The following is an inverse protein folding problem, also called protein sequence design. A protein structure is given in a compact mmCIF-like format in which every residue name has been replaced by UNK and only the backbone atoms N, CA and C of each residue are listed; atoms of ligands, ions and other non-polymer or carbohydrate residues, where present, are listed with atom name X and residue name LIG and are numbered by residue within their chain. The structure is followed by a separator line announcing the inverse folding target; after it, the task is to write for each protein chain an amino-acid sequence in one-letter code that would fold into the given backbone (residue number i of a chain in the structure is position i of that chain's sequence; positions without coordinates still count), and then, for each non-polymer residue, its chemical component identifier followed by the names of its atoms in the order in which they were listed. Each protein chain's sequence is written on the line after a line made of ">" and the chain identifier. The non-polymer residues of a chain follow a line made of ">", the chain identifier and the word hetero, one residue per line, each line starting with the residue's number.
data_IF_133389425884
#
_entry.id   IF_133389425884
#
_cell.length_a   1.000
_cell.length_b   1.000
_cell.length_c   1.000
_cell.angle_alpha   90.00
_cell.angle_beta   90.00
_cell.angle_gamma   90.00
#
_symmetry.space_group_name_H-M   'P 1'
#
loop_
_entity.id
_entity.type
_entity.pdbx_description
1 polymer ?
#
# COMPACT_ATOMS: atom_id res chain seq x y z
N UNK A 1 11.90 -30.78 -5.62
CA UNK A 1 12.55 -29.47 -5.21
C UNK A 1 12.38 -28.40 -6.77
N UNK A 2 13.01 -28.61 -7.82
CA UNK A 2 13.05 -27.62 -8.98
C UNK A 2 11.55 -27.72 -9.69
N UNK A 3 10.75 -29.22 -9.79
CA UNK A 3 9.40 -29.10 -10.16
C UNK A 3 8.74 -28.22 -9.38
N UNK A 4 8.85 -28.11 -8.23
CA UNK A 4 8.13 -27.07 -7.46
C UNK A 4 8.16 -25.77 -7.42
N UNK A 5 9.31 -25.55 -7.73
CA UNK A 5 9.84 -24.24 -7.89
C UNK A 5 9.14 -23.66 -9.28
N UNK A 6 9.50 -24.39 -10.54
CA UNK A 6 8.86 -24.26 -11.89
C UNK A 6 7.55 -24.21 -11.85
N UNK A 7 6.73 -24.62 -10.55
CA UNK A 7 5.08 -24.59 -10.98
C UNK A 7 5.00 -23.39 -10.29
N UNK A 8 5.54 -23.46 -9.36
CA UNK A 8 5.36 -21.86 -7.95
C UNK A 8 5.50 -20.76 -9.13
N UNK A 9 6.81 -21.19 -9.73
CA UNK A 9 7.24 -19.84 -11.02
C UNK A 9 5.89 -19.53 -12.29
N UNK A 10 5.69 -20.11 -12.37
CA UNK A 10 4.93 -20.07 -13.59
C UNK A 10 3.62 -19.97 -12.87
N UNK A 11 2.45 -20.11 -11.68
CA UNK A 11 1.54 -20.11 -11.03
C UNK A 11 1.84 -17.72 -10.34
N UNK A 12 3.04 -17.61 -10.31
CA UNK A 12 3.13 -16.64 -9.97
C UNK A 12 3.58 -15.63 -11.27
N UNK A 13 4.11 -16.19 -12.30
CA UNK A 13 4.19 -15.72 -13.46
C UNK A 13 2.75 -15.11 -14.19
N UNK A 14 1.82 -16.20 -14.29
CA UNK A 14 0.93 -15.61 -14.61
C UNK A 14 -0.17 -14.48 -14.06
N UNK A 15 -0.16 -15.02 -12.45
CA UNK A 15 -0.60 -14.23 -11.33
C UNK A 15 -0.28 -12.29 -11.42
N UNK A 16 1.45 -11.84 -11.25
CA UNK A 16 1.61 -11.13 -11.97
C UNK A 16 1.62 -10.15 -13.30
N UNK A 17 1.64 -11.08 -14.29
CA UNK A 17 1.11 -10.81 -15.63
C UNK A 17 -0.16 -10.24 -16.07
N UNK A 18 -1.04 -10.70 -14.79
CA UNK A 18 -2.46 -9.87 -15.33
C UNK A 18 -2.45 -9.09 -14.32
N UNK A 19 -1.62 -8.77 -13.07
CA UNK A 19 -2.05 -8.17 -11.92
C UNK A 19 -1.30 -6.73 -12.09
N UNK A 20 -0.35 -6.36 -12.65
CA UNK A 20 0.71 -5.56 -12.55
C UNK A 20 1.10 -5.40 -14.05
N UNK A 21 0.71 -5.61 -14.82
CA UNK A 21 0.64 -4.94 -16.28
C UNK A 21 0.37 -3.72 -17.06
N UNK A 22 -0.08 -3.42 -15.91
CA UNK A 22 -0.20 -1.09 -16.20
C UNK A 22 0.99 -0.85 -15.32
N UNK A 23 2.42 -1.45 -15.07
CA UNK A 23 3.17 -0.88 -14.77
C UNK A 23 4.33 -0.69 -16.68
N UNK A 24 4.01 -1.08 -17.21
CA UNK A 24 4.26 -1.06 -18.72
C UNK A 24 4.12 0.53 -19.44
N UNK A 25 2.37 0.76 -18.98
CA UNK A 25 2.01 2.46 -18.97
C UNK A 25 2.82 3.37 -18.50
N UNK A 26 3.00 2.61 -17.37
CA UNK A 26 4.24 3.94 -15.96
C UNK A 26 5.26 4.10 -16.38
N UNK A 27 5.69 2.58 -17.26
CA UNK A 27 7.21 3.33 -17.81
C UNK A 27 7.72 3.66 -18.83
N UNK A 28 6.54 3.13 -20.05
CA UNK A 28 6.38 3.86 -21.30
C UNK A 28 6.36 5.21 -21.09
N UNK A 29 4.87 6.05 -20.40
CA UNK A 29 4.97 7.38 -19.88
C UNK A 29 6.00 7.87 -19.77
N UNK A 30 6.89 7.35 -19.03
CA UNK A 30 8.36 8.32 -18.61
C UNK A 30 9.49 8.06 -19.63
N UNK A 31 9.11 7.63 -20.78
CA UNK A 31 9.36 8.07 -22.21
C UNK A 31 11.03 6.91 -22.70
N UNK A 32 10.94 5.83 -21.72
CA UNK A 32 11.44 4.37 -22.14
C UNK A 32 11.46 3.95 -23.44
N UNK A 33 10.46 4.15 -23.99
CA UNK A 33 10.30 3.52 -25.26
C UNK A 33 9.37 1.80 -25.04
N UNK A 34 8.59 1.26 -26.17
CA UNK A 34 8.08 0.33 -26.23
C UNK A 34 9.36 -0.80 -25.56
N UNK A 35 10.07 -0.86 -26.58
CA UNK A 35 11.31 -2.13 -26.18
C UNK A 35 11.63 -2.10 -24.35
N UNK A 36 12.09 -1.19 -24.02
CA UNK A 36 12.61 -1.13 -22.45
C UNK A 36 11.12 -1.02 -21.61
N UNK A 37 10.56 -0.68 -21.83
CA UNK A 37 9.34 -0.85 -20.77
C UNK A 37 8.63 -2.49 -20.75
N UNK A 38 8.89 -2.77 -21.99
CA UNK A 38 8.30 -4.52 -22.16
C UNK A 38 9.37 -4.86 -21.49
N UNK A 39 10.60 -4.75 -21.56
CA UNK A 39 11.67 -5.83 -20.52
C UNK A 39 11.89 -5.01 -19.16
N UNK A 40 11.33 -4.35 -18.62
CA UNK A 40 11.70 -3.75 -17.38
C UNK A 40 10.40 -4.41 -16.80
N UNK A 41 9.37 -4.59 -17.38
CA UNK A 41 8.09 -4.99 -16.74
C UNK A 41 8.23 -6.46 -17.04
N UNK A 42 8.64 -7.03 -18.18
CA UNK A 42 8.97 -8.82 -18.02
C UNK A 42 10.03 -9.25 -16.82
N UNK A 43 10.96 -8.30 -17.00
CA UNK A 43 11.81 -8.65 -15.44
C UNK A 43 11.53 -8.11 -14.16
N UNK A 44 10.17 -7.37 -14.16
CA UNK A 44 9.81 -7.83 -12.33
C UNK A 44 8.82 -8.30 -12.47
N UNK A 45 8.15 -8.63 -13.45
CA UNK A 45 6.97 -10.25 -13.54
C UNK A 45 8.16 -11.55 -13.14
N UNK A 46 9.16 -11.58 -13.54
CA UNK A 46 9.83 -12.53 -13.21
C UNK A 46 10.49 -12.75 -12.09
N UNK A 47 11.19 -11.56 -11.70
CA UNK A 47 11.35 -11.24 -10.47
C UNK A 47 10.47 -11.44 -9.02
N UNK A 48 9.60 -10.91 -9.15
CA UNK A 48 8.01 -11.12 -7.91
C UNK A 48 7.61 -12.91 -8.39
N UNK A 49 7.88 -13.37 -9.15
CA UNK A 49 7.53 -14.87 -9.79
C UNK A 49 8.26 -15.94 -9.21
N UNK A 50 9.98 -15.28 -8.73
CA UNK A 50 10.66 -16.02 -8.08
C UNK A 50 10.39 -16.36 -6.55
N UNK A 51 9.28 -15.25 -6.05
CA UNK A 51 8.52 -15.65 -4.27
C UNK A 51 7.69 -17.09 -4.69
N UNK A 52 7.16 -17.17 -5.64
CA UNK A 52 6.04 -18.15 -5.72
C UNK A 52 6.72 -19.16 -6.31
N UNK A 53 7.44 -19.18 -6.85
CA UNK A 53 8.54 -20.45 -6.90
C UNK A 53 9.58 -20.82 -5.79
N UNK A 54 10.15 -20.06 -4.88
CA UNK A 54 10.41 -20.33 -4.16
C UNK A 54 9.69 -20.63 -2.52
N UNK A 55 8.24 -20.39 -2.40
CA UNK A 55 7.10 -20.71 -2.02
C UNK A 55 6.75 -22.07 -2.05
N UNK A 56 6.35 -22.18 -3.58
CA UNK A 56 6.45 -23.65 -3.90
C UNK A 56 7.97 -25.04 -3.57
N UNK A 57 8.88 -24.29 -3.36
CA UNK A 57 9.99 -25.13 -2.67
C UNK A 57 9.54 -25.15 -0.94
N UNK A 58 9.17 -24.29 -0.66
CA UNK A 58 9.07 -24.55 0.96
C UNK A 58 7.99 -25.65 0.90
N UNK A 59 6.51 -25.05 0.11
CA UNK A 59 5.60 -26.11 -0.09
C UNK A 59 6.12 -27.60 0.32
N UNK A 60 6.93 -27.66 -0.67
CA UNK A 60 7.04 -29.31 -1.17
C UNK A 60 8.24 -29.62 -0.11
N UNK A 61 9.12 -28.67 0.69
CA UNK A 61 10.14 -29.20 1.96
C UNK A 61 9.18 -29.23 3.57
N UNK A 62 7.91 -28.98 3.31
CA UNK A 62 6.71 -29.08 4.67
C UNK A 62 5.70 -29.89 4.52
N UNK A 63 5.71 -30.60 3.26
CA UNK A 63 4.60 -30.93 2.89
C UNK A 63 4.06 -32.25 3.77
N UNK A 64 5.29 -33.25 4.20
CA UNK A 64 5.26 -33.88 5.27
C UNK A 64 5.53 -34.03 6.42
N UNK A 65 5.94 -33.13 7.08
CA UNK A 65 6.12 -32.19 8.18
C UNK A 65 4.94 -32.41 9.09
N UNK A 66 4.89 -32.61 10.25
CA UNK A 66 3.42 -32.90 11.09
C UNK A 66 3.25 -31.37 11.40
N UNK A 67 3.93 -30.51 11.54
CA UNK A 67 3.30 -29.03 11.90
C UNK A 67 3.22 -27.89 10.72
N UNK A 68 3.00 -28.56 9.36
CA UNK A 68 3.02 -28.14 8.03
C UNK A 68 1.79 -26.95 8.30
N UNK A 69 0.96 -27.40 8.48
CA UNK A 69 -0.41 -26.48 8.92
C UNK A 69 -0.10 -25.11 9.28
N UNK A 70 1.40 -24.89 9.96
CA UNK A 70 2.12 -23.37 10.35
C UNK A 70 3.48 -22.84 9.48
N UNK A 71 3.89 -24.38 9.33
CA UNK A 71 5.10 -23.88 8.68
C UNK A 71 4.52 -23.41 6.81
N UNK A 72 4.49 -23.83 6.73
CA UNK A 72 3.60 -23.43 5.06
C UNK A 72 2.84 -21.78 5.28
N UNK A 73 2.27 -21.59 5.74
CA UNK A 73 1.54 -20.30 5.78
C UNK A 73 3.12 -19.30 6.38
N UNK A 74 3.82 -19.54 7.50
CA UNK A 74 4.49 -18.78 7.99
C UNK A 74 5.59 -18.63 6.73
N UNK A 75 6.20 -19.87 5.98
CA UNK A 75 6.97 -19.66 5.05
C UNK A 75 6.64 -18.61 3.72
N UNK A 76 5.13 -18.52 3.51
CA UNK A 76 4.62 -17.38 2.54
C UNK A 76 4.79 -16.18 3.15
N UNK A 77 4.71 -16.17 4.52
CA UNK A 77 4.66 -14.59 5.11
C UNK A 77 5.99 -14.29 4.90
N UNK A 78 7.10 -14.99 5.34
CA UNK A 78 8.48 -14.77 5.54
C UNK A 78 8.76 -14.14 3.75
N UNK A 79 8.35 -14.67 3.18
CA UNK A 79 8.78 -14.61 1.55
C UNK A 79 8.03 -13.50 0.87
N UNK A 80 6.79 -13.03 1.88
CA UNK A 80 5.77 -11.64 1.37
C UNK A 80 6.51 -10.53 2.47
N UNK A 81 6.95 -10.69 3.31
CA UNK A 81 7.92 -9.98 4.10
C UNK A 81 9.38 -9.48 3.58
N UNK A 82 9.95 -10.27 3.13
CA UNK A 82 11.56 -9.89 2.29
C UNK A 82 10.90 -9.55 0.99
N UNK A 83 9.41 -9.82 0.11
CA UNK A 83 9.33 -9.20 -1.30
C UNK A 83 8.99 -7.52 -0.77
N UNK A 84 8.17 -7.56 0.63
CA UNK A 84 8.12 -5.61 1.01
C UNK A 84 9.55 -4.65 1.22
N UNK A 85 10.59 -5.50 1.55
CA UNK A 85 11.92 -4.40 1.56
C UNK A 85 12.73 -4.72 0.52
N UNK A 86 13.14 -5.82 -0.12
CA UNK A 86 14.48 -6.31 -0.71
C UNK A 86 14.32 -5.52 -2.43
N UNK A 87 15.03 -5.07 -3.05
CA UNK A 87 15.51 -4.07 -4.22
C UNK A 87 14.09 -3.19 -4.02
N UNK A 88 14.19 -2.25 -2.62
CA UNK A 88 12.93 -1.11 -2.79
C UNK A 88 11.95 -1.90 -2.74
N UNK A 89 11.87 -3.29 -2.32
CA UNK A 89 10.46 -3.72 -2.05
C UNK A 89 9.04 -3.54 -2.84
N UNK A 90 8.17 -4.01 -2.87
CA UNK A 90 7.39 -4.44 -3.72
C UNK A 90 5.65 -5.00 -3.02
N UNK A 91 5.58 -4.47 -1.80
CA UNK A 91 4.57 -5.20 -0.97
C UNK A 91 3.09 -4.65 -1.86
N UNK A 92 2.56 -5.14 -3.06
CA UNK A 92 1.83 -4.86 -3.40
C UNK A 92 0.65 -5.63 -3.98
N UNK A 93 -0.14 -5.92 -3.66
CA UNK A 93 -1.73 -7.24 -3.97
C UNK A 93 -1.09 -8.12 -2.95
N UNK A 94 -0.87 -8.04 -1.64
CA UNK A 94 -0.82 -9.36 -0.83
C UNK A 94 -1.97 -9.87 -0.89
N UNK A 95 -1.96 -11.18 -0.73
CA UNK A 95 -3.24 -11.98 0.11
C UNK A 95 -4.23 -11.61 0.58
N UNK A 96 -3.81 -10.89 1.60
CA UNK A 96 -5.03 -9.99 2.69
C UNK A 96 -5.65 -9.17 2.50
N UNK A 97 -5.48 -8.34 1.21
CA UNK A 97 -6.04 -7.24 0.65
C UNK A 97 -6.64 -7.56 -0.45
N UNK A 98 -7.33 -8.79 -1.02
CA UNK A 98 -7.47 -8.99 -2.00
C UNK A 98 -9.00 -8.97 -2.01
N UNK A 99 -9.75 -9.93 -1.20
CA UNK A 99 -11.18 -9.95 -0.49
C UNK A 99 -11.48 -8.47 0.44
N UNK A 100 -12.13 -7.38 0.37
CA UNK A 100 -12.54 -6.71 1.45
C UNK A 100 -13.66 -7.86 2.32
N UNK A 101 -14.46 -8.72 1.77
CA UNK A 101 -15.27 -9.27 3.04
C UNK A 101 -14.45 -10.05 3.92
N UNK A 102 -13.26 -9.96 3.21
CA UNK A 102 -12.43 -11.06 4.85
C UNK A 102 -11.12 -10.27 5.23
N UNK A 103 -11.96 -8.75 5.65
CA UNK A 103 -11.42 -8.03 6.19
C UNK A 103 -11.18 -7.98 7.79
N UNK A 104 -11.95 -8.59 8.53
CA UNK A 104 -12.51 -8.66 9.64
C UNK A 104 -11.42 -8.52 10.94
N UNK A 105 -10.11 -9.20 10.38
CA UNK A 105 -8.86 -9.60 11.35
C UNK A 105 -7.76 -8.16 11.19
N UNK A 106 -8.45 -7.30 10.15
CA UNK A 106 -7.20 -6.16 9.72
C UNK A 106 -6.89 -5.69 10.96
N UNK A 107 -7.82 -4.89 11.44
CA UNK A 107 -6.95 -3.79 12.57
C UNK A 107 -6.51 -5.26 14.08
N UNK A 108 -6.38 -5.97 14.00
CA UNK A 108 -5.68 -6.92 14.97
C UNK A 108 -3.95 -7.21 14.32
N UNK A 109 -4.16 -8.25 13.08
CA UNK A 109 -3.05 -8.77 12.48
C UNK A 109 -2.58 -8.25 10.99
N UNK A 110 -2.82 -6.90 10.58
CA UNK A 110 -2.89 -6.02 9.21
C UNK A 110 -2.88 -7.07 8.09
N UNK A 111 -2.65 -6.52 7.03
CA UNK A 111 -2.55 -7.33 5.67
C UNK A 111 -1.91 -8.57 5.69
N UNK A 112 -0.41 -8.24 6.80
CA UNK A 112 0.47 -9.37 6.20
C UNK A 112 -0.41 -10.38 6.99
N UNK A 113 -0.82 -10.34 8.04
CA UNK A 113 -1.60 -11.50 8.87
C UNK A 113 -2.28 -12.11 7.98
N UNK A 114 -3.46 -10.86 8.02
CA UNK A 114 -4.82 -11.54 6.82
C UNK A 114 -3.98 -12.63 6.16
N UNK A 115 -3.50 -12.04 4.91
CA UNK A 115 -2.87 -13.20 4.28
C UNK A 115 -2.17 -14.70 4.93
N UNK A 116 -1.71 -14.57 6.38
CA UNK A 116 -1.03 -15.17 6.87
C UNK A 116 -2.18 -16.35 7.18
N UNK A 117 -3.41 -15.96 7.97
CA UNK A 117 -4.90 -16.64 7.79
C UNK A 117 -5.78 -17.09 6.88
N UNK A 118 -5.25 -16.58 6.03
CA UNK A 118 -6.32 -17.31 4.65
C UNK A 118 -5.58 -17.93 4.09
N UNK A 119 -3.77 -18.53 3.98
CA UNK A 119 -2.91 -19.78 3.84
C UNK A 119 -3.23 -20.70 4.89
N UNK A 120 -3.57 -20.37 6.34
CA UNK A 120 -3.93 -21.34 7.14
C UNK A 120 -4.95 -21.92 6.71
N UNK A 121 -5.88 -21.75 6.37
CA UNK A 121 -7.43 -21.57 6.06
C UNK A 121 -7.36 -22.80 4.80
N UNK A 122 -6.54 -22.70 3.72
CA UNK A 122 -6.07 -23.13 2.67
C UNK A 122 -5.53 -24.56 3.11
N UNK A 123 -4.15 -24.61 3.68
CA UNK A 123 -3.36 -25.48 4.06
C UNK A 123 -4.23 -26.31 5.33
N UNK A 124 -5.33 -26.10 6.06
CA UNK A 124 -6.20 -26.95 7.35
C UNK A 124 -7.43 -27.75 6.18
N UNK A 125 -7.87 -27.09 4.92
CA UNK A 125 -9.05 -27.41 4.36
C UNK A 125 -8.00 -29.13 3.50
N UNK A 126 -6.68 -29.16 3.44
CA UNK A 126 -6.15 -30.12 2.81
C UNK A 126 -5.59 -31.08 3.78
N UNK A 127 -5.62 -30.60 4.81
CA UNK A 127 -5.64 -31.70 5.97
C UNK A 127 -6.46 -33.09 6.14
N UNK A 128 -5.77 -33.99 6.31
CA UNK A 128 -6.55 -35.11 6.68
C UNK A 128 -7.17 -35.64 7.87
N UNK A 129 -6.81 -34.88 8.80
CA UNK A 129 -8.12 -35.01 9.94
C UNK A 129 -8.97 -34.30 10.08
N UNK A 130 -9.95 -34.90 9.74
CA UNK A 130 -11.70 -33.81 9.72
C UNK A 130 -11.35 -33.11 10.88
N UNK A 131 -11.34 -32.97 11.98
CA UNK A 131 -11.18 -31.83 12.84
C UNK A 131 -11.03 -30.66 12.45
N UNK A 132 -9.49 -30.80 12.34
CA UNK A 132 -8.31 -29.48 11.39
C UNK A 132 -9.13 -29.16 10.28
N UNK A 133 -9.73 -30.35 9.17
CA UNK A 133 -10.17 -29.75 8.03
C UNK A 133 -11.51 -28.96 8.15
N UNK A 134 -12.17 -29.17 9.18
CA UNK A 134 -13.78 -28.45 9.32
C UNK A 134 -13.53 -27.24 10.27
N UNK A 135 -13.33 -27.11 11.62
CA UNK A 135 -13.20 -26.69 12.36
C UNK A 135 -12.06 -25.19 12.55
N UNK A 136 -11.02 -26.07 11.61
CA UNK A 136 -9.96 -24.59 11.23
C UNK A 136 -10.89 -23.92 10.58
N UNK A 137 -11.14 -23.90 9.17
CA UNK A 137 -11.89 -23.21 8.21
C UNK A 137 -12.81 -22.53 8.84
N UNK A 138 -13.41 -23.26 9.56
CA UNK A 138 -14.96 -22.71 9.83
C UNK A 138 -14.80 -21.31 11.27
N UNK A 139 -13.82 -21.08 11.87
CA UNK A 139 -13.36 -20.59 12.88
C UNK A 139 -12.96 -19.14 12.70
N UNK A 140 -11.60 -19.36 11.65
CA UNK A 140 -10.99 -18.32 10.60
C UNK A 140 -11.63 -17.70 9.58
N UNK A 141 -12.15 -18.24 8.88
CA UNK A 141 -13.58 -17.76 7.71
C UNK A 141 -14.20 -16.79 8.58
N UNK A 142 -14.83 -17.03 9.94
CA UNK A 142 -15.82 -16.75 10.54
C UNK A 142 -15.22 -15.20 11.06
N UNK A 143 -14.01 -15.22 11.41
CA UNK A 143 -13.10 -14.22 12.15
C UNK A 143 -12.92 -12.96 10.99
N UNK A 144 -12.88 -13.83 9.77
CA UNK A 144 -12.06 -12.89 8.74
C UNK A 144 -13.85 -11.85 8.23
N UNK A 145 -14.81 -12.91 8.23
CA UNK A 145 -16.17 -12.67 7.61
C UNK A 145 -16.96 -11.53 8.63
N UNK A 146 -16.82 -11.77 9.83
CA UNK A 146 -17.27 -11.15 11.10
C UNK A 146 -16.34 -10.99 12.42
N UNK A 147 -15.11 -10.60 12.14
CA UNK A 147 -14.41 -10.16 12.83
C UNK A 147 -14.42 -8.73 12.96
N UNK A 148 -14.01 -7.74 14.01
CA UNK A 148 -14.26 -6.40 14.54
C UNK A 148 -13.51 -5.72 13.35
N UNK A 149 -12.92 -5.88 12.21
CA UNK A 149 -12.46 -4.65 11.13
C UNK A 149 -13.86 -4.39 10.36
N UNK A 150 -14.94 -5.05 10.37
CA UNK A 150 -16.47 -4.88 9.82
C UNK A 150 -17.13 -4.36 10.66
N UNK A 151 -16.70 -3.97 12.13
CA UNK A 151 -17.83 -3.69 13.24
C UNK A 151 -16.96 -2.38 13.93
N UNK A 152 -16.00 -1.56 13.60
CA UNK A 152 -15.08 -0.63 13.90
C UNK A 152 -16.23 0.68 14.54
N UNK A 153 -15.84 1.29 15.03
CA UNK A 153 -16.65 2.06 15.82
C UNK A 153 -15.66 3.71 16.05
N UNK A 154 -16.01 4.82 15.61
CA UNK A 154 -15.40 5.93 15.92
C UNK A 154 -16.31 6.46 16.80
N UNK A 155 -16.06 6.51 18.18
CA UNK A 155 -16.69 7.33 19.23
C UNK A 155 -17.71 8.85 18.50
N UNK A 156 -18.69 8.49 18.87
CA UNK A 156 -19.66 9.56 18.42
C UNK A 156 -19.20 11.29 19.44
N UNK A 157 -18.74 10.85 20.11
CA UNK A 157 -17.68 11.97 21.32
C UNK A 157 -16.42 12.76 20.32
N UNK A 158 -16.17 12.06 19.80
CA UNK A 158 -15.01 12.66 18.86
C UNK A 158 -15.17 14.01 18.13
N UNK A 159 -14.17 14.68 17.38
CA UNK A 159 -14.75 15.71 16.53
C UNK A 159 -15.17 15.59 15.31
N UNK A 160 -15.72 16.52 14.27
CA UNK A 160 -16.16 16.34 13.28
C UNK A 160 -15.64 17.10 12.91
N UNK A 161 -14.66 16.99 11.63
CA UNK A 161 -13.84 17.67 11.05
C UNK A 161 -14.57 17.83 9.48
N UNK A 162 -14.86 18.73 8.83
CA UNK A 162 -15.51 18.93 7.41
C UNK A 162 -14.01 19.11 6.56
N UNK A 163 -13.91 18.11 5.58
CA UNK A 163 -12.62 18.18 4.91
C UNK A 163 -13.47 17.97 3.22
N UNK A 164 -13.09 18.77 2.15
CA UNK A 164 -12.99 18.77 0.92
C UNK A 164 -11.49 18.39 0.05
N UNK A 165 -11.61 17.31 -0.98
CA UNK A 165 -11.17 16.79 -1.56
C UNK A 165 -11.44 17.13 -3.14
N UNK A 166 -10.14 17.34 -3.75
CA UNK A 166 -10.35 18.16 -5.09
C UNK A 166 -9.61 16.84 -6.40
N UNK A 167 -9.98 16.61 -7.74
CA UNK A 167 -9.40 15.99 -8.35
C UNK A 167 -9.61 16.62 -9.74
N UNK A 168 -8.32 17.57 -10.11
CA UNK A 168 -8.46 18.46 -11.31
C UNK A 168 -8.53 17.47 -12.42
N UNK A 169 -8.10 16.27 -12.67
CA UNK A 169 -8.09 15.47 -13.69
C UNK A 169 -7.24 16.66 -14.98
N UNK A 170 -7.72 16.66 -15.76
CA UNK A 170 -6.70 17.34 -16.79
C UNK A 170 -6.74 19.18 -16.68
N UNK A 171 -7.19 20.09 -16.07
CA UNK A 171 -7.54 21.51 -15.57
C UNK A 171 -6.14 22.22 -15.14
N UNK A 172 -5.80 21.13 -14.33
CA UNK A 172 -4.22 21.65 -14.35
C UNK A 172 -4.31 22.14 -12.82
N UNK A 173 -3.45 23.27 -12.55
CA UNK A 173 -3.65 24.47 -11.47
C UNK A 173 -4.61 24.88 -11.24
N UNK A 174 -5.04 26.00 -12.44
CA UNK A 174 -6.01 27.07 -12.44
C UNK A 174 -7.38 26.02 -11.86
N UNK A 175 -7.87 24.86 -12.26
CA UNK A 175 -8.87 24.28 -12.03
C UNK A 175 -8.54 23.89 -11.00
N UNK A 176 -7.77 23.70 -10.18
CA UNK A 176 -7.39 23.26 -8.68
C UNK A 176 -7.52 24.47 -7.75
N UNK A 177 -7.36 25.43 -8.20
CA UNK A 177 -7.76 26.86 -7.39
C UNK A 177 -9.16 26.90 -7.46
N UNK A 178 -9.84 26.62 -8.28
CA UNK A 178 -11.07 27.10 -9.06
C UNK A 178 -12.00 26.23 -8.12
N UNK A 179 -11.53 24.73 -7.98
CA UNK A 179 -12.47 23.99 -7.29
C UNK A 179 -12.30 24.50 -5.56
N UNK A 180 -10.89 24.57 -5.63
CA UNK A 180 -10.91 25.03 -3.75
C UNK A 180 -11.75 25.99 -3.48
N UNK A 181 -12.04 27.11 -4.43
CA UNK A 181 -12.49 28.22 -4.26
C UNK A 181 -14.31 28.28 -3.91
N UNK A 182 -14.50 27.17 -5.17
CA UNK A 182 -15.83 26.47 -4.68
C UNK A 182 -16.21 25.01 -3.85
N UNK A 183 -15.24 25.20 -2.74
CA UNK A 183 -15.57 24.06 -1.83
C UNK A 183 -16.39 24.80 -0.37
N UNK A 184 -17.30 23.56 -0.07
CA UNK A 184 -17.76 24.19 1.26
C UNK A 184 -17.46 24.03 2.66
N UNK A 185 -16.12 23.31 2.48
CA UNK A 185 -15.37 23.11 3.41
C UNK A 185 -14.07 24.20 3.49
N UNK A 186 -13.53 24.61 5.11
CA UNK A 186 -12.40 25.48 4.99
C UNK A 186 -11.00 24.64 4.83
N UNK A 187 -10.70 23.07 4.86
CA UNK A 187 -9.84 22.26 4.62
C UNK A 187 -10.13 21.70 3.27
N UNK A 188 -9.33 22.19 2.35
CA UNK A 188 -9.37 21.08 0.82
C UNK A 188 -8.00 20.52 0.67
N UNK A 189 -8.19 19.40 0.44
CA UNK A 189 -7.09 18.29 0.14
C UNK A 189 -6.49 18.27 -1.78
N UNK A 190 -5.30 18.73 -1.97
CA UNK A 190 -5.03 18.37 -3.06
C UNK A 190 -4.11 17.35 -3.50
N UNK A 191 -4.06 16.83 -4.81
CA UNK A 191 -3.46 15.61 -4.57
C UNK A 191 -1.69 15.45 -5.44
N UNK A 192 -1.21 14.68 -5.59
CA UNK A 192 0.21 14.70 -5.32
C UNK A 192 0.62 15.71 -6.96
N UNK A 193 1.57 16.35 -6.32
CA UNK A 193 2.68 16.90 -7.01
C UNK A 193 1.70 17.98 -8.01
N UNK A 194 0.79 18.83 -7.30
CA UNK A 194 -0.18 19.81 -7.62
C UNK A 194 0.76 21.01 -7.93
N UNK A 195 1.30 21.53 -7.59
CA UNK A 195 2.33 22.78 -7.78
C UNK A 195 3.70 22.55 -7.01
N UNK A 196 4.73 23.64 -6.99
CA UNK A 196 5.89 24.12 -6.23
C UNK A 196 4.97 24.65 -5.05
N UNK A 197 5.58 24.35 -3.95
CA UNK A 197 5.55 24.83 -2.74
C UNK A 197 6.46 26.08 -2.39
N UNK A 198 5.56 27.24 -2.59
CA UNK A 198 6.62 28.59 -2.42
C UNK A 198 5.74 29.47 -1.17
N UNK A 199 5.51 28.74 0.16
CA UNK A 199 4.94 29.64 0.78
C UNK A 199 3.62 30.23 0.73
N UNK A 200 2.90 30.09 -0.25
CA UNK A 200 2.19 31.20 -0.41
C UNK A 200 0.35 29.93 -0.04
N UNK A 201 -0.37 30.52 0.06
CA UNK A 201 -1.77 29.98 -0.63
C UNK A 201 -2.62 30.04 -1.48
N UNK A 202 -2.16 30.06 -2.62
CA UNK A 202 -2.57 30.38 -4.20
C UNK A 202 -3.56 31.37 -4.23
N UNK A 203 -3.56 32.13 -3.37
CA UNK A 203 -5.00 33.66 -4.18
C UNK A 203 -6.46 32.53 -3.00
N UNK A 204 -6.22 31.83 -2.19
CA UNK A 204 -7.29 31.24 -1.99
C UNK A 204 -7.56 31.60 -0.05
N UNK A 205 -8.41 31.50 0.22
CA UNK A 205 -8.63 31.37 1.97
C UNK A 205 -8.59 30.34 2.52
N UNK A 206 -8.72 29.40 1.74
CA UNK A 206 -9.00 27.97 2.43
C UNK A 206 -7.60 27.82 2.97
N UNK A 207 -7.87 26.57 4.06
CA UNK A 207 -6.77 25.99 4.42
C UNK A 207 -6.33 24.44 3.22
N UNK A 208 -5.38 24.65 2.41
CA UNK A 208 -5.02 23.66 1.66
C UNK A 208 -4.09 22.64 2.04
N UNK A 209 -4.12 21.31 2.00
CA UNK A 209 -3.39 20.08 2.23
C UNK A 209 -3.06 19.88 1.43
N UNK A 210 -1.85 19.34 0.74
CA UNK A 210 -1.52 18.51 -0.43
C UNK A 210 -0.43 18.13 -0.58
N UNK A 211 -0.62 17.78 -1.77
CA UNK A 211 0.95 16.85 -2.80
C UNK A 211 1.61 17.98 -3.25
N UNK A 212 2.36 18.51 -3.12
CA UNK A 212 3.67 19.56 -3.57
C UNK A 212 4.73 18.69 -3.84
N UNK A 213 5.84 19.71 -4.90
CA UNK A 213 7.45 19.51 -4.40
C UNK A 213 7.73 21.14 -3.80
N UNK A 214 8.55 20.00 -3.25
CA UNK A 214 9.24 20.95 -1.77
C UNK A 214 10.68 21.13 -2.38
N UNK A 215 10.98 22.28 -2.13
CA UNK A 215 12.84 22.46 -2.02
C UNK A 215 13.31 22.49 -0.81
N UNK A 216 14.59 21.84 -0.56
CA UNK A 216 15.16 22.14 0.62
C UNK A 216 16.76 22.50 0.50
N UNK A 217 17.15 23.41 0.90
CA UNK A 217 18.44 23.67 0.02
C UNK A 217 19.18 23.01 -1.44
N UNK A 218 19.81 21.98 -1.18
CA UNK A 218 20.02 21.59 -2.82
C UNK A 218 18.82 20.05 -3.15
N UNK A 219 18.50 20.05 -2.31
CA UNK A 219 17.17 18.18 -2.37
C UNK A 219 15.78 19.02 -2.90
N UNK A 220 15.02 18.21 -3.65
CA UNK A 220 13.89 18.21 -4.27
C UNK A 220 13.30 17.15 -3.54
N UNK A 221 11.78 17.39 -3.05
CA UNK A 221 11.40 16.39 -2.64
C UNK A 221 9.47 16.46 -2.98
N UNK A 222 8.92 14.91 -2.90
CA UNK A 222 7.43 14.98 -3.04
C UNK A 222 6.98 15.36 -1.81
N UNK A 223 5.69 15.98 -1.47
CA UNK A 223 5.76 16.23 0.04
C UNK A 223 4.15 16.19 0.01
N UNK A 224 3.54 15.85 1.25
CA UNK A 224 2.22 16.23 1.56
C UNK A 224 2.35 17.72 2.53
N UNK A 225 1.93 18.69 2.39
CA UNK A 225 2.18 19.87 3.25
C UNK A 225 1.14 20.63 3.88
N UNK A 226 0.84 21.18 4.79
CA UNK A 226 -0.07 22.08 4.92
C UNK A 226 0.38 23.50 4.40
N UNK A 227 -0.14 24.29 3.54
CA UNK A 227 0.33 25.14 2.86
C UNK A 227 0.12 26.72 3.50
N UNK A 228 -0.75 26.89 4.45
CA UNK A 228 -1.29 27.70 5.23
C UNK A 228 0.27 28.03 6.42
N UNK A 229 1.00 27.05 6.99
CA UNK A 229 2.41 27.04 8.01
C UNK A 229 3.23 26.56 7.51
N UNK A 230 3.61 25.40 6.15
CA UNK A 230 4.74 24.73 5.65
C UNK A 230 4.85 23.56 6.46
N UNK A 231 4.03 23.13 7.54
CA UNK A 231 4.13 22.08 7.81
C UNK A 231 4.07 20.56 7.38
N UNK A 232 4.45 19.88 7.63
CA UNK A 232 4.49 18.53 6.12
C UNK A 232 5.39 17.48 6.55
N UNK A 233 5.06 16.24 5.40
CA UNK A 233 5.83 15.40 5.50
C UNK A 233 6.53 14.85 3.97
N UNK A 234 7.89 14.42 3.81
CA UNK A 234 8.29 14.41 2.88
C UNK A 234 8.14 13.18 2.55
N UNK A 235 8.06 12.98 1.08
CA UNK A 235 7.78 11.04 0.75
C UNK A 235 9.38 10.37 1.06
N UNK A 236 8.73 9.37 1.55
CA UNK A 236 10.15 8.38 2.07
C UNK A 236 10.30 7.14 0.92
N UNK A 237 9.62 6.28 0.64
CA UNK A 237 9.45 4.84 0.25
C UNK A 237 9.28 6.18 -1.53
N UNK A 238 10.08 6.22 -2.62
CA UNK A 238 10.38 6.67 -3.59
C UNK A 238 9.85 5.84 -4.69
N UNK A 239 9.28 6.27 -5.91
CA UNK A 239 9.00 4.76 -6.89
C UNK A 239 10.46 4.43 -7.94
N UNK A 240 11.10 3.29 -7.38
CA UNK A 240 12.23 3.09 -8.59
C UNK A 240 11.62 3.63 -10.49
N UNK A 241 13.00 3.81 -10.81
CA UNK A 241 12.92 4.37 -11.71
C UNK A 241 11.89 5.96 -13.20
N UNK A 242 11.35 6.21 -11.61
CA UNK A 242 10.16 7.42 -11.91
C UNK A 242 10.55 8.55 -10.91
N UNK A 243 11.17 8.50 -9.96
CA UNK A 243 11.21 9.49 -8.73
C UNK A 243 12.65 9.32 -8.50
N UNK A 244 13.56 7.77 -8.22
CA UNK A 244 14.92 7.72 -8.10
C UNK A 244 15.37 6.55 -9.30
N UNK A 245 16.33 6.47 -9.61
CA UNK A 245 17.22 5.55 -9.86
C UNK A 245 18.23 4.27 -9.06
N UNK A 246 17.38 3.00 -9.23
CA UNK A 246 18.04 2.08 -8.80
C UNK A 246 19.30 1.97 -8.96
N UNK A 247 20.45 1.48 -7.95
CA UNK A 247 21.75 1.09 -8.02
C UNK A 247 22.37 2.58 -8.99
N UNK A 248 22.12 3.86 -8.77
CA UNK A 248 22.48 4.48 -8.43
C UNK A 248 23.31 4.78 -10.26
N UNK A 249 24.78 5.32 -9.80
CA UNK A 249 25.65 5.45 -10.74
C UNK A 249 26.38 4.68 -11.91
N UNK A 250 25.74 3.09 -11.13
CA UNK A 250 26.40 2.11 -11.98
C UNK A 250 25.35 2.09 -13.29
N UNK A 251 24.59 2.65 -13.31
CA UNK A 251 23.62 2.32 -14.54
C UNK A 251 23.90 3.64 -15.40
N UNK A 252 24.20 4.38 -15.23
CA UNK A 252 24.71 6.39 -16.11
C UNK A 252 24.51 6.09 -17.03
N UNK A 253 25.08 5.17 -17.83
CA UNK A 253 25.50 4.56 -18.82
C UNK A 253 24.49 4.12 -19.83
N UNK A 254 23.91 3.37 -19.31
CA UNK A 254 22.77 2.75 -19.88
C UNK A 254 21.78 3.66 -19.54
N UNK A 255 21.47 4.49 -18.93
CA UNK A 255 20.38 5.40 -18.95
C UNK A 255 20.42 6.97 -19.94
N UNK A 256 21.75 6.68 -20.02
CA UNK A 256 22.11 7.91 -20.98
C UNK A 256 21.97 7.16 -22.36
N UNK A 257 21.95 6.02 -22.94
CA UNK A 257 21.88 5.28 -24.06
C UNK A 257 20.47 5.27 -24.50
N UNK A 258 19.63 5.02 -23.29
CA UNK A 258 18.00 5.01 -23.25
C UNK A 258 17.22 6.33 -23.49
N UNK A 259 18.09 7.37 -22.96
CA UNK A 259 17.43 8.90 -23.08
C UNK A 259 16.34 8.77 -21.60
N UNK A 260 16.56 7.76 -20.58
CA UNK A 260 15.57 8.30 -19.13
C UNK A 260 16.14 9.08 -18.46
N UNK A 261 15.09 9.84 -18.09
CA UNK A 261 15.04 11.22 -17.23
C UNK A 261 15.82 11.06 -16.24
N UNK A 262 16.73 11.69 -15.34
CA UNK A 262 17.47 11.08 -14.08
C UNK A 262 16.27 12.32 -13.65
N UNK A 263 15.55 11.67 -12.93
CA UNK A 263 14.79 12.63 -11.79
C UNK A 263 15.37 11.70 -10.60
N UNK A 264 15.53 13.33 -10.09
CA UNK A 264 16.27 13.41 -8.39
C UNK A 264 15.11 14.02 -7.51
N UNK A 265 14.31 13.10 -7.15
CA UNK A 265 14.12 13.10 -6.31
C UNK A 265 14.57 13.11 -4.78
N UNK A 266 14.91 13.51 -4.18
CA UNK A 266 15.27 12.97 -2.34
C UNK A 266 14.34 12.17 -2.07
N UNK A 267 14.93 11.43 -0.80
CA UNK A 267 14.12 10.21 0.04
C UNK A 267 13.97 11.56 1.69
N UNK A 268 12.88 11.52 1.51
CA UNK A 268 12.34 12.06 3.14
C UNK A 268 13.15 10.95 4.13
N UNK A 269 13.20 11.32 5.18
CA UNK A 269 13.99 10.83 6.67
C UNK A 269 12.10 9.86 6.71
N UNK A 270 13.15 8.48 7.53
CA UNK A 270 11.56 7.52 7.68
C UNK A 270 10.77 8.03 9.19
N UNK A 271 11.43 8.33 10.28
CA UNK A 271 11.11 8.98 11.20
C UNK A 271 11.13 10.67 10.68
N UNK A 272 9.96 11.37 10.33
CA UNK A 272 9.61 12.97 10.74
C UNK A 272 8.69 13.05 11.62
N UNK A 273 8.72 14.64 11.96
CA UNK A 273 7.56 15.16 12.98
C UNK A 273 6.10 14.83 12.64
N UNK A 274 5.63 14.75 13.56
CA UNK A 274 4.29 13.94 13.92
C UNK A 274 3.38 15.02 13.97
N UNK A 275 2.27 15.25 13.17
CA UNK A 275 1.16 16.36 12.89
C UNK A 275 0.02 15.42 13.68
N UNK A 276 -0.92 16.03 13.80
CA UNK A 276 -1.92 15.24 13.99
C UNK A 276 -2.43 14.33 12.79
N UNK A 277 -2.38 14.68 11.73
CA UNK A 277 -2.75 14.00 10.35
C UNK A 277 -1.64 13.43 9.87
N UNK A 278 -1.64 12.18 9.35
CA UNK A 278 -1.00 11.13 8.48
C UNK A 278 -0.69 11.50 7.06
N UNK A 279 0.12 11.96 6.65
CA UNK A 279 0.24 12.17 5.39
C UNK A 279 1.18 10.86 4.32
N UNK A 280 0.53 10.63 3.38
CA UNK A 280 1.30 9.23 2.36
C UNK A 280 1.25 9.55 1.36
N UNK A 281 1.90 9.64 0.43
CA UNK A 281 2.49 9.51 -1.00
C UNK A 281 2.11 8.65 -1.99
N UNK A 282 1.34 8.46 -2.79
CA UNK A 282 1.35 8.13 -3.89
C UNK A 282 1.44 5.89 -3.46
N UNK A 283 2.20 5.16 -3.53
CA UNK A 283 2.31 3.61 -3.28
C UNK A 283 2.80 3.58 -1.73
N UNK A 284 3.39 4.51 -1.20
CA UNK A 284 3.59 4.51 0.21
C UNK A 284 2.51 3.75 1.28
N UNK A 285 0.92 3.77 0.47
CA UNK A 285 0.36 3.43 1.57
C UNK A 285 0.46 1.73 1.33
N UNK A 286 1.54 1.02 0.69
CA UNK A 286 1.44 -0.56 0.70
C UNK A 286 2.52 -0.82 1.47
N UNK A 287 3.20 0.20 1.97
CA UNK A 287 4.42 0.27 2.61
C UNK A 287 3.72 -0.18 4.17
N UNK A 288 4.41 -1.74 5.07
CA UNK A 288 3.31 -1.85 6.76
C UNK A 288 4.32 -0.51 7.31
N UNK A 289 5.64 -0.87 7.22
CA UNK A 289 6.62 0.27 8.19
C UNK A 289 6.12 1.61 8.53
N UNK A 290 6.38 1.99 7.20
CA UNK A 290 5.81 3.77 6.34
C UNK A 290 4.17 3.92 6.97
N UNK A 291 3.43 3.22 6.72
CA UNK A 291 1.85 3.44 6.80
C UNK A 291 1.65 3.21 9.16
N UNK A 292 2.27 2.38 9.26
CA UNK A 292 2.08 2.48 10.81
C UNK A 292 2.87 3.27 11.88
N UNK A 293 4.45 3.81 10.96
CA UNK A 293 4.46 4.77 11.30
C UNK A 293 4.27 6.03 11.25
N UNK A 294 3.61 6.33 10.15
CA UNK A 294 2.55 7.70 9.73
C UNK A 294 1.44 7.90 10.84
N UNK A 295 0.70 6.84 11.02
CA UNK A 295 -0.25 6.57 10.99
C UNK A 295 -0.69 6.17 12.51
N UNK A 296 0.12 6.13 13.00
CA UNK A 296 0.06 5.73 14.68
C UNK A 296 0.02 7.25 15.64
N UNK A 297 -1.12 7.70 16.44
CA UNK A 297 -0.93 8.57 17.04
C UNK A 297 -1.88 9.54 16.63
N UNK A 298 -2.25 9.86 15.03
CA UNK A 298 -2.31 10.67 14.45
C UNK A 298 -4.27 10.93 14.26
N UNK A 299 -4.79 11.62 13.75
CA UNK A 299 -6.33 12.03 13.77
C UNK A 299 -6.91 11.02 12.86
N UNK A 300 -6.18 11.69 11.38
CA UNK A 300 -6.98 10.82 10.03
C UNK A 300 -5.52 10.70 9.74
N UNK A 301 -6.21 10.49 8.10
CA UNK A 301 -5.39 9.73 6.72
C UNK A 301 -5.05 10.51 5.68
N UNK A 302 -4.16 11.87 5.32
CA UNK A 302 -4.14 12.35 4.68
C UNK A 302 -3.37 11.65 2.88
N UNK A 303 -3.85 10.98 1.79
CA UNK A 303 -3.64 10.61 1.20
C UNK A 303 -3.56 11.00 -0.05
N UNK A 304 -2.21 11.39 -0.74
CA UNK A 304 -2.41 12.03 -2.16
C UNK A 304 -1.66 11.48 -3.48
N UNK A 305 -1.93 11.33 -4.22
CA UNK A 305 -1.84 10.37 -5.45
C UNK A 305 -2.11 11.42 -6.83
N UNK A 306 -1.05 10.54 -7.84
CA UNK A 306 -1.09 10.86 -9.13
C UNK A 306 -1.39 9.52 -10.16
N UNK A 307 -2.67 9.15 -10.08
CA UNK A 307 -2.50 8.34 -10.65
C UNK A 307 -2.61 8.26 -12.90
N UNK A 308 -2.62 9.40 -13.15
CA UNK A 308 -2.63 9.72 -14.08
C UNK A 308 -1.83 8.82 -15.04
N UNK A 309 -0.84 8.38 -15.05
CA UNK A 309 -0.15 7.52 -16.11
C UNK A 309 -0.03 6.32 -16.03
N UNK A 310 -0.70 5.77 -15.02
CA UNK A 310 -1.08 4.38 -15.17
C UNK A 310 -2.21 3.69 -16.08
N UNK A 311 -2.22 2.29 -16.25
CA UNK A 311 -3.40 2.04 -16.86
C UNK A 311 -4.66 1.91 -15.85
N UNK A 312 -5.66 1.34 -16.72
CA UNK A 312 -7.13 1.06 -15.80
C UNK A 312 -6.99 0.67 -14.59
N UNK A 313 -6.31 -0.13 -14.48
CA UNK A 313 -6.29 -1.41 -13.40
C UNK A 313 -6.03 -0.98 -11.91
N UNK A 314 -4.65 -0.52 -12.17
CA UNK A 314 -3.75 0.19 -11.38
C UNK A 314 -4.55 1.35 -9.79
N UNK A 315 -5.27 2.16 -10.09
CA UNK A 315 -6.01 2.72 -9.50
C UNK A 315 -6.89 2.49 -8.91
N UNK A 316 -7.70 1.70 -9.35
CA UNK A 316 -8.39 0.58 -8.48
C UNK A 316 -7.76 -0.63 -7.30
N UNK A 317 -6.83 -0.71 -7.51
CA UNK A 317 -5.94 -1.69 -6.85
C UNK A 317 -5.42 -0.84 -5.77
N UNK A 318 -5.26 0.77 -6.28
CA UNK A 318 -4.66 1.78 -5.08
C UNK A 318 -5.40 2.15 -4.65
N UNK A 319 -7.31 2.32 -4.69
CA UNK A 319 -8.52 2.60 -3.87
C UNK A 319 -8.28 1.52 -2.87
N UNK A 320 -8.34 0.39 -3.23
CA UNK A 320 -8.22 -0.73 -2.33
C UNK A 320 -7.66 -0.90 -1.33
N UNK A 321 -5.92 -0.78 -1.40
CA UNK A 321 -5.03 -0.35 -0.38
C UNK A 321 -5.71 0.77 0.73
N UNK A 322 -6.15 1.91 0.19
CA UNK A 322 -6.48 3.09 0.68
C UNK A 322 -7.88 3.13 1.86
N UNK A 323 -8.74 1.89 1.16
CA UNK A 323 -9.98 1.12 2.02
C UNK A 323 -9.09 0.16 3.26
N UNK A 324 -8.41 -1.31 2.74
CA UNK A 324 -8.12 -1.43 4.08
C UNK A 324 -6.71 -1.09 5.26
N UNK A 325 -6.30 0.40 4.71
CA UNK A 325 -5.43 1.26 5.45
C UNK A 325 -6.75 1.80 6.37
N UNK A 326 -7.55 2.14 5.90
CA UNK A 326 -8.98 3.02 6.76
C UNK A 326 -9.40 2.16 7.88
N UNK A 327 -9.51 0.40 7.31
CA UNK A 327 -10.03 -0.61 8.33
C UNK A 327 -8.82 -1.03 9.35
N UNK A 328 -7.76 -1.08 8.70
CA UNK A 328 -6.58 -1.63 9.42
C UNK A 328 -5.96 -0.25 10.73
N UNK A 329 -6.38 0.50 10.17
CA UNK A 329 -5.93 1.83 11.43
C UNK A 329 -7.13 2.13 12.13
N UNK A 330 -8.49 1.59 11.95
CA UNK A 330 -9.56 2.43 12.37
C UNK A 330 -9.83 4.35 12.24
N UNK A 331 -9.08 4.52 11.19
CA UNK A 331 -9.14 6.16 10.88
C UNK A 331 -9.32 5.93 9.82
N UNK A 332 -10.14 7.71 9.26
CA UNK A 332 -10.52 8.23 7.94
C UNK A 332 -9.17 8.05 7.11
N UNK A 333 -9.58 7.99 5.80
CA UNK A 333 -8.46 8.20 4.89
C UNK A 333 -9.27 9.49 3.66
N UNK A 334 -9.27 10.32 3.46
CA UNK A 334 -8.87 11.58 2.86
C UNK A 334 -7.49 11.58 1.45
N UNK A 335 -8.74 10.69 0.56
CA UNK A 335 -7.68 10.20 -0.43
C UNK A 335 -8.61 11.57 -1.65
N UNK A 336 -6.99 11.97 -2.12
CA UNK A 336 -7.00 13.06 -3.29
C UNK A 336 -6.56 12.95 -4.74
N UNK A 337 -6.61 12.44 -5.57
CA UNK A 337 -5.87 11.96 -7.44
C UNK A 337 -6.11 13.09 -8.10
N UNK A 338 -5.10 13.14 -9.04
CA UNK A 338 -5.06 13.99 -10.11
C UNK A 338 -6.14 13.59 -11.24
N UNK A 339 -5.74 12.19 -11.57
CA UNK A 339 -6.73 11.64 -12.32
C UNK A 339 -6.90 9.79 -12.09
N UNK A 340 -7.19 9.69 -11.10
CA UNK A 340 -7.72 8.52 -10.36
C UNK A 340 -9.02 8.17 -9.72
N UNK A 341 -8.80 7.54 -8.54
CA UNK A 341 -10.20 7.33 -7.84
C UNK A 341 -10.05 8.22 -6.25
N UNK A 342 -10.68 9.15 -6.49
CA UNK A 342 -10.69 10.08 -5.49
C UNK A 342 -11.99 9.87 -4.66
N UNK A 343 -11.46 9.55 -2.76
CA UNK A 343 -12.93 9.38 -2.09
C UNK A 343 -12.50 9.61 -0.67
N UNK A 344 -13.27 9.39 -0.05
CA UNK A 344 -13.38 10.37 1.46
C UNK A 344 -13.19 8.77 2.17
N UNK A 345 -12.85 8.19 2.54
CA UNK A 345 -13.14 6.54 3.46
C UNK A 345 -13.25 6.40 4.27
N UNK A 346 -14.38 5.71 4.82
CA UNK A 346 -14.42 5.05 6.07
C UNK A 346 -13.66 4.12 6.40
N UNK A 347 -13.28 3.68 7.95
CA UNK A 347 -13.00 2.36 8.22
C UNK A 347 -14.24 1.88 8.26
N UNK A 348 -15.06 2.57 8.33
CA UNK A 348 -17.35 1.88 8.10
C UNK A 348 -17.07 1.99 6.75
N UNK A 349 -16.94 0.65 5.75
CA UNK A 349 -17.19 1.50 3.95
C UNK A 349 -18.38 2.11 3.94
N UNK A 350 -19.44 1.78 4.47
CA UNK A 350 -20.96 2.36 3.80
C UNK A 350 -20.78 3.97 4.41
N UNK A 351 -20.35 4.41 5.70
CA UNK A 351 -20.06 6.29 5.36
C UNK A 351 -19.07 6.54 4.86
N UNK A 352 -18.26 5.84 3.50
CA UNK A 352 -17.98 6.84 2.74
C UNK A 352 -18.49 7.85 2.12
N UNK A 353 -17.79 8.69 1.65
CA UNK A 353 -18.14 9.76 0.46
C UNK A 353 -18.72 8.87 -0.99
N UNK A 354 -18.92 9.46 -2.07
CA UNK A 354 -19.16 9.44 -3.11
C UNK A 354 -17.94 9.26 -3.63
N UNK A 355 -17.69 8.70 -4.96
CA UNK A 355 -16.47 8.36 -5.72
C UNK A 355 -16.05 9.39 -6.93
N UNK A 356 -15.03 10.13 -6.81
CA UNK A 356 -14.78 10.63 -8.23
C UNK A 356 -14.30 9.65 -8.84
N UNK A 357 -14.94 9.40 -10.31
CA UNK A 357 -14.10 8.26 -11.38
C UNK A 357 -13.16 8.80 -11.69
N UNK A 358 -12.47 8.18 -12.92
CA UNK A 358 -11.39 8.72 -13.43
C UNK A 358 -11.52 9.34 -14.79
N UNK A 359 -11.15 10.35 -15.27
CA UNK A 359 -11.29 12.20 -15.98
C UNK A 359 -12.60 12.34 -15.73
N UNK A 360 -12.94 12.35 -14.72
CA UNK A 360 -13.73 13.37 -13.68
C UNK A 360 -13.49 14.09 -12.97
N UNK A 361 -13.06 15.77 -12.90
CA UNK A 361 -12.71 16.61 -12.24
C UNK A 361 -14.19 17.09 -11.59
N UNK A 362 -13.87 17.48 -10.40
CA UNK A 362 -14.35 17.90 -9.29
C UNK A 362 -14.05 17.74 -7.93
N UNK A 363 -14.95 18.21 -6.69
CA UNK A 363 -14.55 17.84 -5.61
C UNK A 363 -15.93 17.24 -4.75
N UNK A 364 -15.46 16.62 -3.55
CA UNK A 364 -16.49 16.02 -3.00
C UNK A 364 -15.84 16.55 -1.30
N UNK A 365 -16.90 17.16 -0.67
CA UNK A 365 -16.76 17.65 0.31
C UNK A 365 -17.69 16.21 1.67
N UNK A 366 -17.19 16.28 2.74
CA UNK A 366 -17.45 14.93 3.82
C UNK A 366 -17.13 15.48 5.19
N UNK A 367 -18.38 15.35 6.00
CA UNK A 367 -17.69 15.28 7.54
C UNK A 367 -17.13 14.21 8.14
N UNK A 368 -15.91 14.09 8.64
CA UNK A 368 -15.38 12.95 8.92
C UNK A 368 -15.44 12.99 10.70
N UNK A 369 -15.25 11.90 11.18
CA UNK A 369 -14.36 12.00 12.68
C UNK A 369 -13.28 11.56 13.06
N UNK A 370 -12.88 12.66 13.29
CA UNK A 370 -11.43 12.14 13.73
C UNK A 370 -10.98 11.44 14.77
N UNK A 371 -9.90 10.67 15.18
CA UNK A 371 -9.99 9.22 16.15
C UNK A 371 -8.23 8.94 16.18
N UNK A 372 -7.90 9.45 17.38
CA UNK A 372 -6.40 9.37 18.19
C UNK A 372 -5.98 8.10 18.20
N UNK A 373 -7.07 7.42 18.71
CA UNK A 373 -6.81 5.83 19.38
C UNK A 373 -6.18 4.72 17.98
N UNK A 374 -5.35 4.10 18.52
CA UNK A 374 -4.44 3.42 17.51
C UNK A 374 -5.02 1.75 17.55
N UNK A 375 -5.54 0.92 16.68
CA UNK A 375 -5.90 -0.01 16.54
C UNK A 375 -4.61 -0.99 17.33
N UNK A 376 -4.68 -2.44 17.39
CA UNK A 376 -3.80 -3.53 18.16
C UNK A 376 -2.32 -3.07 17.40
N UNK A 377 -2.86 -3.73 15.53
CA UNK A 377 -1.75 -3.64 14.57
C UNK A 377 -0.90 -2.36 14.75
N UNK A 378 -1.70 -1.36 14.62
CA UNK A 378 -0.63 -0.25 14.30
C UNK A 378 0.11 -0.07 15.65
N UNK A 379 -0.14 -0.72 16.81
CA UNK A 379 1.14 -0.94 18.26
C UNK A 379 1.67 -1.39 18.05
N UNK A 380 1.50 -3.06 17.10
CA UNK A 380 2.36 -3.71 17.56
C UNK A 380 3.06 -4.48 16.21
N UNK A 381 2.56 -3.99 15.13
CA UNK A 381 3.11 -3.76 13.53
C UNK A 381 3.18 -5.70 13.59
N UNK A 382 3.79 -5.42 12.10
CA UNK A 382 3.78 -7.71 11.79
C UNK A 382 4.81 -8.60 12.66
N UNK A 383 5.35 -7.45 13.84
CA UNK A 383 6.34 -8.72 14.58
C UNK A 383 5.88 -9.81 15.10
N UNK A 384 5.02 -9.95 16.19
CA UNK A 384 4.76 -10.77 16.42
C UNK A 384 5.00 -11.78 15.07
N UNK A 385 3.99 -12.27 13.91
CA UNK A 385 3.70 -13.00 13.21
C UNK A 385 4.97 -13.07 12.90
N UNK A 386 5.94 -12.07 12.19
CA UNK A 386 7.35 -12.19 12.08
C UNK A 386 8.82 -13.31 12.77
N UNK A 387 8.14 -13.03 14.41
CA UNK A 387 8.74 -13.54 15.06
C UNK A 387 8.27 -14.91 15.36
N UNK A 388 6.82 -14.85 15.14
CA UNK A 388 6.43 -16.47 15.10
C UNK A 388 6.97 -17.59 13.72
N UNK A 389 7.25 -17.03 12.58
CA UNK A 389 6.73 -17.46 11.33
C UNK A 389 8.36 -17.81 11.50
N UNK A 390 9.50 -17.08 11.73
CA UNK A 390 10.86 -17.17 11.89
C UNK A 390 11.07 -18.48 12.88
N UNK A 391 10.73 -17.96 14.12
CA UNK A 391 10.81 -19.36 15.01
C UNK A 391 10.32 -20.95 14.66
N UNK A 392 9.03 -20.64 13.79
CA UNK A 392 8.30 -22.07 13.24
C UNK A 392 9.40 -22.23 12.01
N UNK A 393 9.74 -21.54 11.30
CA UNK A 393 10.55 -22.58 10.10
C UNK A 393 11.89 -23.00 10.84
N UNK A 394 12.70 -21.78 11.89
CA UNK A 394 14.04 -22.44 12.25
C UNK A 394 13.39 -23.67 13.06
N UNK A 395 12.23 -24.27 13.78
CA UNK A 395 11.99 -25.48 14.36
C UNK A 395 11.84 -26.48 13.52
N UNK A 396 11.17 -26.04 12.33
CA UNK A 396 10.78 -27.18 11.40
C UNK A 396 11.94 -27.56 10.78
N UNK A 397 12.71 -26.91 10.43
CA UNK A 397 13.86 -27.10 9.92
C UNK A 397 14.90 -28.01 10.58
N UNK A 398 15.30 -27.49 11.63
CA UNK A 398 15.56 -28.60 12.86
C UNK A 398 15.23 -29.65 13.13
N UNK A 399 14.01 -30.21 13.47
CA UNK A 399 13.37 -31.18 13.72
C UNK A 399 13.55 -32.38 12.70
N UNK A 400 13.24 -31.81 11.06
CA UNK A 400 13.58 -32.73 10.27
C UNK A 400 14.65 -33.49 10.30
N UNK A 401 15.71 -32.63 10.28
CA UNK A 401 17.21 -32.77 10.09
C UNK A 401 17.38 -33.85 11.30
N UNK A 402 17.00 -33.78 11.74
CA UNK A 402 17.19 -34.93 13.12
C UNK A 402 16.37 -36.44 13.08
N UNK A 403 15.27 -36.18 11.94
CA UNK A 403 14.72 -37.12 12.28
C UNK A 403 15.02 -38.18 11.10
N UNK A 404 16.21 -37.64 9.99
CA UNK A 404 16.87 -38.01 8.91
C UNK A 404 18.23 -38.50 9.66
N UNK A 405 18.85 -38.26 10.61
CA UNK A 405 19.84 -39.08 11.12
C UNK A 405 19.34 -39.75 11.89
#
# INVERSE_FOLDING_TARGET
>A
MIKFFRLGFLFGFLFWSFSILWIYNAINFYGAGTFLSSLLTFLLIAYLSCYFGLFGMAVHFFKDHKYRLLLIPSSFFLLEWIKSWMISGFPWLNLGIIFESLWGLLPIVGISGTSFVMLLIICAILEKNIYVKTLVPILFTGLLLFGPGHYQKISEENPDLTVTVVQPANLGLDGLIELTNKADSNIVVWPEASAWYTGNTFGTNKRIIGGFFRREESKTFTSVIDASNGEGYNKHNLVPFGEFQPFGDLLIGINSFFNIPNSRISRGDFVQDKLNWSGLVCWELAFNNTFIERAKGTEFIIHVSNDSWYGSSMPAQHLKHARARSVESNKWVVRSTTDGLSQIISPQNEQSSKLLNRKEHGSITHTIKTNTDDTIYLKIGDWPILIFSLLACLMGYIFRRNNEN
#
